data_IF_240124209953
#
_entry.id   IF_240124209953
#
_cell.length_a   1.000
_cell.length_b   1.000
_cell.length_c   1.000
_cell.angle_alpha   90.00
_cell.angle_beta   90.00
_cell.angle_gamma   90.00
#
_symmetry.space_group_name_H-M   'P 1'
#
loop_
_entity.id
_entity.type
_entity.pdbx_description
1 polymer ?
#
# COMPACT_ATOMS: atom_id res chain seq x y z
N UNK A 1 19.06 52.00 -17.14
CA UNK A 1 18.99 51.02 -16.23
C UNK A 1 18.07 50.00 -17.12
N UNK A 2 18.77 49.27 -17.92
CA UNK A 2 17.98 48.43 -18.67
C UNK A 2 17.02 46.76 -18.08
N UNK A 3 15.74 47.01 -18.17
CA UNK A 3 14.59 45.95 -17.08
C UNK A 3 14.92 44.85 -17.55
N UNK A 4 15.08 43.77 -16.94
CA UNK A 4 15.80 41.92 -17.32
C UNK A 4 14.57 41.41 -17.39
N UNK A 5 14.51 41.27 -19.14
CA UNK A 5 13.18 41.07 -19.68
C UNK A 5 13.15 39.60 -20.44
N UNK A 6 13.93 39.03 -19.21
CA UNK A 6 13.74 37.47 -19.19
C UNK A 6 12.58 37.07 -17.98
N UNK A 7 11.62 36.11 -18.98
CA UNK A 7 11.01 35.28 -17.95
C UNK A 7 11.49 34.40 -16.56
N UNK A 8 10.70 34.77 -15.80
CA UNK A 8 11.45 33.55 -14.91
C UNK A 8 11.35 31.97 -14.68
N UNK A 9 12.45 31.23 -15.01
CA UNK A 9 12.06 29.84 -15.74
C UNK A 9 11.56 29.57 -14.45
N UNK A 10 10.98 29.41 -13.14
CA UNK A 10 10.53 29.24 -12.09
C UNK A 10 9.01 29.25 -12.80
N UNK A 11 8.30 30.70 -12.82
CA UNK A 11 7.77 31.28 -13.47
C UNK A 11 6.87 30.59 -14.78
N UNK A 12 7.34 30.08 -15.61
CA UNK A 12 6.96 29.13 -16.61
C UNK A 12 6.98 28.14 -15.81
N UNK A 13 8.12 27.22 -15.49
CA UNK A 13 7.46 25.62 -14.93
C UNK A 13 6.23 25.77 -14.27
N UNK A 14 5.81 26.74 -13.55
CA UNK A 14 4.72 26.65 -12.87
C UNK A 14 3.33 26.83 -14.03
N UNK A 15 3.23 27.88 -14.79
CA UNK A 15 2.29 27.84 -15.59
C UNK A 15 2.17 26.73 -16.71
N UNK A 16 2.93 26.23 -16.83
CA UNK A 16 3.11 24.57 -17.38
C UNK A 16 2.50 23.77 -16.42
N UNK A 17 2.65 23.56 -15.41
CA UNK A 17 2.04 22.75 -14.74
C UNK A 17 0.76 22.93 -14.33
N UNK A 18 0.46 24.46 -14.38
CA UNK A 18 -1.02 24.88 -14.41
C UNK A 18 -1.81 24.66 -15.52
N UNK A 19 -1.58 25.03 -16.48
CA UNK A 19 -1.42 24.53 -17.89
C UNK A 19 -2.08 23.32 -18.51
N UNK A 20 -1.15 21.76 -18.03
CA UNK A 20 -1.26 20.36 -18.08
C UNK A 20 -1.92 19.94 -17.05
N UNK A 21 -2.46 20.28 -15.61
CA UNK A 21 -3.33 20.11 -14.64
C UNK A 21 -4.65 20.63 -15.38
N UNK A 22 -5.16 21.91 -15.59
CA UNK A 22 -5.88 22.03 -16.78
C UNK A 22 -6.70 21.48 -18.07
N UNK A 23 -5.68 21.36 -19.31
CA UNK A 23 -5.75 20.41 -20.09
C UNK A 23 -5.95 18.47 -19.29
N UNK A 24 -5.79 18.18 -18.70
CA UNK A 24 -5.76 16.67 -17.98
C UNK A 24 -7.64 16.58 -17.43
N UNK A 25 -7.61 17.71 -16.60
CA UNK A 25 -8.71 17.84 -16.45
C UNK A 25 -10.20 18.61 -17.53
N UNK A 26 -9.51 18.81 -18.41
CA UNK A 26 -10.69 19.13 -19.42
C UNK A 26 -10.38 18.06 -20.88
N UNK A 27 -9.51 17.09 -20.37
CA UNK A 27 -9.88 15.62 -21.07
C UNK A 27 -10.39 14.67 -20.12
N UNK A 28 -10.34 14.57 -18.84
CA UNK A 28 -11.51 14.04 -18.08
C UNK A 28 -12.69 14.55 -18.18
N UNK A 29 -13.08 15.60 -18.22
CA UNK A 29 -14.66 15.89 -18.37
C UNK A 29 -14.58 15.75 -20.01
N UNK A 30 -14.18 15.72 -20.68
CA UNK A 30 -14.29 15.31 -21.88
C UNK A 30 -14.50 13.85 -22.13
N UNK A 31 -14.04 12.93 -21.52
CA UNK A 31 -14.08 11.46 -21.41
C UNK A 31 -15.42 11.44 -20.88
N UNK A 32 -15.62 11.55 -19.28
CA UNK A 32 -16.47 11.48 -19.02
C UNK A 32 -18.11 11.99 -19.82
N UNK A 33 -18.06 12.87 -20.64
CA UNK A 33 -18.84 13.28 -21.60
C UNK A 33 -18.82 12.52 -22.51
N UNK A 34 -18.41 11.99 -22.77
CA UNK A 34 -18.04 11.30 -23.89
C UNK A 34 -19.09 10.00 -23.52
N UNK A 35 -18.36 9.23 -22.46
CA UNK A 35 -19.07 7.81 -21.54
C UNK A 35 -20.02 7.99 -21.71
N UNK A 36 -20.82 9.39 -21.09
CA UNK A 36 -22.38 9.58 -20.78
C UNK A 36 -23.11 9.68 -22.08
N UNK A 37 -22.65 10.34 -22.70
CA UNK A 37 -22.79 9.94 -24.66
C UNK A 37 -23.15 8.82 -24.73
N UNK A 38 -22.04 7.58 -24.83
CA UNK A 38 -22.28 6.32 -25.03
C UNK A 38 -23.15 6.07 -24.32
N UNK A 39 -23.23 6.10 -22.79
CA UNK A 39 -24.21 5.29 -21.85
C UNK A 39 -25.57 5.89 -22.17
N UNK A 40 -26.00 6.93 -22.64
CA UNK A 40 -27.42 7.27 -23.08
C UNK A 40 -28.06 6.81 -24.53
N UNK A 41 -26.15 6.91 -25.13
CA UNK A 41 -27.03 6.01 -26.52
C UNK A 41 -27.30 4.71 -26.67
N UNK A 42 -26.26 4.40 -25.82
CA UNK A 42 -26.90 2.73 -25.33
C UNK A 42 -28.24 2.48 -24.89
N UNK A 43 -28.50 3.24 -23.88
CA UNK A 43 -30.17 3.60 -23.97
C UNK A 43 -30.48 2.44 -22.82
N UNK A 44 -31.43 2.14 -22.52
CA UNK A 44 -32.07 0.94 -21.12
C UNK A 44 -31.84 -0.53 -21.62
N UNK A 45 -31.04 -1.00 -21.09
CA UNK A 45 -30.14 -2.41 -21.20
C UNK A 45 -32.22 -3.03 -21.34
N UNK A 46 -31.81 -4.20 -22.50
CA UNK A 46 -33.27 -4.90 -22.50
C UNK A 46 -33.75 -5.32 -21.09
N UNK A 47 -35.14 -6.02 -20.43
CA UNK A 47 -35.03 -6.99 -19.63
C UNK A 47 -33.96 -7.98 -19.69
N UNK A 48 -34.53 -8.77 -20.84
CA UNK A 48 -33.32 -9.94 -21.28
C UNK A 48 -31.88 -9.55 -20.83
N UNK A 49 -31.27 -8.82 -21.33
CA UNK A 49 -29.84 -8.16 -21.20
C UNK A 49 -29.66 -7.96 -19.34
N UNK A 50 -30.61 -7.47 -18.74
CA UNK A 50 -30.27 -7.19 -17.43
C UNK A 50 -30.55 -8.20 -16.46
N UNK A 51 -31.48 -9.78 -16.97
CA UNK A 51 -31.66 -10.88 -16.43
C UNK A 51 -30.55 -11.44 -16.18
N UNK A 52 -29.88 -11.48 -17.88
CA UNK A 52 -28.00 -12.37 -18.04
C UNK A 52 -27.14 -11.74 -17.13
N UNK A 53 -27.22 -10.41 -16.48
CA UNK A 53 -26.26 -9.13 -15.65
C UNK A 53 -26.63 -9.98 -14.36
N UNK A 54 -27.93 -9.86 -14.37
CA UNK A 54 -27.79 -10.87 -12.65
C UNK A 54 -27.70 -11.94 -12.15
N UNK A 55 -28.40 -12.76 -13.77
CA UNK A 55 -27.71 -13.88 -13.27
C UNK A 55 -26.39 -14.32 -13.22
N UNK A 56 -25.69 -13.96 -14.43
CA UNK A 56 -23.96 -13.74 -14.32
C UNK A 56 -23.27 -13.30 -12.71
N UNK A 57 -23.62 -12.00 -12.21
CA UNK A 57 -23.54 -11.63 -10.82
C UNK A 57 -23.87 -12.99 -9.55
N UNK A 58 -25.09 -13.43 -9.59
CA UNK A 58 -25.73 -14.39 -8.22
C UNK A 58 -24.86 -15.64 -9.01
N UNK A 59 -24.10 -15.81 -10.04
CA UNK A 59 -23.57 -16.94 -10.14
C UNK A 59 -21.70 -17.03 -9.85
N UNK A 60 -21.34 -15.53 -10.00
CA UNK A 60 -20.14 -15.07 -9.88
C UNK A 60 -20.14 -15.30 -8.17
N UNK A 61 -21.06 -14.34 -7.46
CA UNK A 61 -21.10 -14.43 -6.45
C UNK A 61 -21.14 -15.54 -5.69
N UNK A 62 -22.00 -16.62 -6.17
CA UNK A 62 -22.23 -18.07 -5.67
C UNK A 62 -20.92 -18.56 -5.45
N UNK A 63 -19.95 -18.67 -6.79
CA UNK A 63 -19.00 -19.40 -7.02
C UNK A 63 -17.78 -18.47 -6.38
N UNK A 64 -17.85 -17.38 -5.70
CA UNK A 64 -16.98 -16.28 -4.95
C UNK A 64 -17.01 -17.36 -3.21
N UNK A 65 -18.62 -17.50 -2.83
CA UNK A 65 -18.66 -17.70 -1.81
C UNK A 65 -18.44 -19.05 -1.56
N UNK A 66 -18.25 -20.05 -2.58
CA UNK A 66 -18.22 -20.89 -2.78
C UNK A 66 -16.73 -21.40 -2.42
N UNK A 67 -15.87 -20.41 -3.29
CA UNK A 67 -14.32 -20.48 -3.21
C UNK A 67 -14.00 -20.43 -1.85
N UNK A 68 -14.68 -19.16 -1.37
CA UNK A 68 -14.37 -18.58 0.40
C UNK A 68 -14.05 -19.71 1.70
N UNK A 69 -15.68 -20.41 1.64
CA UNK A 69 -15.95 -22.00 1.99
C UNK A 69 -14.87 -23.05 1.98
N UNK A 70 -14.69 -23.19 0.31
CA UNK A 70 -13.29 -24.06 0.22
C UNK A 70 -12.18 -23.77 0.92
N UNK A 71 -11.89 -22.53 0.75
CA UNK A 71 -10.33 -22.08 1.85
C UNK A 71 -10.35 -21.62 2.94
N UNK A 72 -11.67 -22.29 3.46
CA UNK A 72 -11.72 -22.28 5.23
C UNK A 72 -11.82 -24.30 5.66
N UNK A 73 -12.25 -24.72 4.34
CA UNK A 73 -12.44 -26.27 5.02
C UNK A 73 -11.32 -26.85 4.31
N UNK A 74 -10.14 -25.93 3.86
CA UNK A 74 -8.94 -26.61 3.49
C UNK A 74 -7.79 -26.47 4.67
N UNK A 75 -8.20 -24.76 5.13
CA UNK A 75 -7.49 -24.33 6.01
C UNK A 75 -7.81 -25.04 7.76
N UNK A 76 -9.06 -25.62 7.70
CA UNK A 76 -9.47 -26.30 9.26
C UNK A 76 -9.08 -28.21 8.81
N UNK A 77 -9.16 -28.61 7.43
CA UNK A 77 -8.40 -30.06 7.18
C UNK A 77 -7.11 -29.96 7.08
N UNK A 78 -6.19 -28.49 7.14
CA UNK A 78 -4.76 -28.87 7.18
C UNK A 78 -4.44 -28.47 8.50
N UNK A 79 -5.06 -27.67 9.43
CA UNK A 79 -5.15 -27.50 10.89
C UNK A 79 -5.26 -29.39 11.35
N UNK A 80 -6.29 -29.98 11.09
CA UNK A 80 -6.54 -31.40 11.64
C UNK A 80 -5.12 -32.12 11.00
N UNK A 81 -4.81 -31.77 9.82
CA UNK A 81 -3.43 -32.78 9.31
C UNK A 81 -2.57 -32.79 9.95
N UNK A 82 -2.08 -31.24 10.18
CA UNK A 82 -0.76 -31.10 11.25
C UNK A 82 -1.45 -32.01 12.63
N UNK A 83 -2.56 -31.64 13.21
CA UNK A 83 -3.08 -32.29 14.25
C UNK A 83 -2.37 -33.68 14.68
N UNK A 84 -3.20 -34.48 13.78
CA UNK A 84 -2.68 -35.62 13.27
C UNK A 84 -1.30 -36.14 12.82
N UNK A 85 -0.63 -35.42 12.25
CA UNK A 85 0.67 -35.81 12.24
C UNK A 85 1.65 -35.22 13.61
N UNK A 86 1.11 -34.28 14.36
CA UNK A 86 1.64 -34.14 15.52
C UNK A 86 1.40 -35.81 16.47
N UNK A 87 -0.02 -35.99 16.60
CA UNK A 87 -0.11 -37.05 17.38
C UNK A 87 0.64 -38.34 16.84
N UNK A 88 0.92 -39.00 15.66
CA UNK A 88 1.09 -39.75 15.22
C UNK A 88 3.21 -39.71 15.14
N UNK A 89 3.15 -38.46 15.08
CA UNK A 89 4.81 -38.15 15.30
C UNK A 89 5.10 -39.18 16.66
N UNK A 90 4.18 -38.62 18.21
CA UNK A 90 4.06 -39.12 19.25
C UNK A 90 3.62 -40.39 19.08
N UNK A 91 2.93 -41.34 18.65
CA UNK A 91 2.54 -42.41 18.51
C UNK A 91 3.76 -43.63 17.58
N UNK A 92 4.57 -43.21 17.02
CA UNK A 92 5.18 -43.69 16.45
C UNK A 92 6.92 -43.72 17.54
N UNK A 93 6.74 -43.21 17.92
CA UNK A 93 7.73 -43.31 19.65
C UNK A 93 6.86 -43.97 20.04
N UNK A 94 6.12 -44.78 20.66
CA UNK A 94 5.44 -45.84 21.37
C UNK A 94 4.73 -46.99 21.08
N UNK A 95 5.32 -47.80 19.70
CA UNK A 95 5.08 -49.26 18.98
C UNK A 95 5.88 -49.90 19.60
N UNK A 96 4.98 -50.31 20.75
CA UNK A 96 5.71 -51.17 21.93
C UNK A 96 4.93 -51.83 22.78
N UNK A 97 3.53 -51.27 22.83
CA UNK A 97 2.76 -51.56 24.15
C UNK A 97 1.43 -52.15 23.89
N UNK A 98 1.03 -53.80 23.74
CA UNK A 98 -0.53 -53.92 23.67
C UNK A 98 -1.08 -53.28 24.69
N UNK A 99 -2.15 -52.51 24.29
CA UNK A 99 -3.60 -51.34 24.62
C UNK A 99 -3.83 -52.18 25.85
N UNK A 100 -3.76 -51.76 27.18
CA UNK A 100 -4.72 -52.93 27.85
C UNK A 100 -6.20 -52.95 27.20
N UNK A 101 -6.45 -54.29 27.70
CA UNK A 101 -7.77 -54.42 27.53
C UNK A 101 -8.45 -54.03 28.75
N UNK A 102 -9.36 -52.76 28.03
CA UNK A 102 -9.92 -52.31 29.29
C UNK A 102 -11.39 -52.40 29.44
N UNK A 103 -11.76 -52.80 31.30
CA UNK A 103 -13.10 -53.55 31.36
C UNK A 103 -14.25 -52.62 31.37
N UNK A 104 -15.75 -52.72 30.86
CA UNK A 104 -16.71 -52.01 30.74
C UNK A 104 -16.93 -50.98 31.85
N UNK A 105 -16.39 -51.37 33.27
CA UNK A 105 -16.48 -50.07 34.41
C UNK A 105 -15.56 -49.31 34.23
N UNK A 106 -14.19 -49.42 33.51
CA UNK A 106 -13.01 -48.48 33.22
C UNK A 106 -13.36 -47.48 32.22
N UNK A 107 -14.80 -48.21 31.37
CA UNK A 107 -14.48 -47.16 29.99
C UNK A 107 -16.00 -46.09 30.97
N UNK A 108 -16.83 -46.91 32.24
CA UNK A 108 -17.71 -45.80 32.36
C UNK A 108 -17.07 -44.88 33.06
N UNK A 109 -15.70 -45.25 33.72
CA UNK A 109 -14.87 -43.97 34.39
C UNK A 109 -14.56 -43.01 33.63
N UNK A 110 -14.39 -43.94 32.50
CA UNK A 110 -13.37 -42.62 31.27
C UNK A 110 -14.41 -41.87 31.07
N UNK A 111 -15.48 -42.31 30.45
CA UNK A 111 -16.90 -41.47 29.69
C UNK A 111 -17.01 -40.01 31.06
N UNK A 112 -17.02 -40.68 32.55
CA UNK A 112 -17.75 -39.62 33.37
C UNK A 112 -16.51 -38.86 33.25
N UNK A 113 -14.80 -39.15 34.01
CA UNK A 113 -13.95 -38.33 33.67
C UNK A 113 -13.58 -37.14 31.94
N UNK A 114 -13.86 -37.71 31.51
CA UNK A 114 -13.88 -36.71 30.05
C UNK A 114 -15.52 -36.33 30.22
N UNK A 115 -16.39 -36.20 30.63
CA UNK A 115 -17.51 -35.63 30.84
C UNK A 115 -16.96 -34.51 31.60
N UNK A 116 -16.73 -34.64 32.59
CA UNK A 116 -16.65 -33.63 33.93
C UNK A 116 -15.45 -32.93 33.58
N UNK A 117 -14.49 -33.32 32.82
CA UNK A 117 -13.25 -32.40 31.94
C UNK A 117 -13.41 -31.56 31.26
N UNK A 118 -14.92 -31.63 29.79
CA UNK A 118 -15.44 -31.23 29.19
C UNK A 118 -16.16 -29.93 29.90
N UNK A 119 -16.97 -30.18 31.03
CA UNK A 119 -17.77 -29.44 31.65
C UNK A 119 -17.08 -28.58 32.46
N UNK A 120 -15.33 -28.64 32.56
CA UNK A 120 -14.59 -27.85 33.51
C UNK A 120 -13.92 -26.97 32.44
N UNK A 121 -13.96 -27.30 30.84
CA UNK A 121 -13.29 -26.99 30.20
C UNK A 121 -14.30 -25.74 29.82
N UNK A 122 -15.88 -26.33 29.81
CA UNK A 122 -16.67 -25.45 29.27
C UNK A 122 -16.79 -24.13 30.50
N UNK A 123 -16.71 -24.34 31.43
CA UNK A 123 -16.61 -23.51 32.64
C UNK A 123 -15.90 -22.67 32.41
N UNK A 124 -14.35 -22.85 32.22
CA UNK A 124 -13.17 -22.15 31.62
C UNK A 124 -13.43 -21.36 30.58
N UNK A 125 -14.38 -21.86 29.67
CA UNK A 125 -14.02 -21.11 28.88
C UNK A 125 -15.56 -20.11 28.74
N UNK A 126 -16.70 -20.37 29.29
CA UNK A 126 -17.40 -19.54 29.99
C UNK A 126 -16.55 -18.27 31.06
N UNK A 127 -15.65 -18.65 31.75
CA UNK A 127 -14.86 -17.81 32.65
C UNK A 127 -14.52 -16.78 32.10
N UNK A 128 -13.26 -17.35 30.86
CA UNK A 128 -12.73 -16.64 29.56
C UNK A 128 -13.36 -15.77 28.54
N UNK A 129 -14.81 -16.41 28.17
CA UNK A 129 -15.82 -15.81 27.44
C UNK A 129 -16.39 -14.24 28.49
N UNK A 130 -16.64 -14.71 29.28
CA UNK A 130 -17.39 -12.99 30.69
C UNK A 130 -15.80 -12.46 30.70
N UNK A 131 -14.68 -12.48 31.20
CA UNK A 131 -13.64 -11.62 30.68
C UNK A 131 -13.03 -10.66 29.90
N UNK A 132 -13.20 -11.51 28.16
CA UNK A 132 -13.21 -10.97 27.42
C UNK A 132 -14.20 -9.95 26.83
N UNK A 133 -15.67 -9.94 27.06
CA UNK A 133 -16.23 -9.43 26.95
C UNK A 133 -16.69 -8.27 28.05
N UNK A 134 -15.98 -8.41 29.58
CA UNK A 134 -15.85 -7.15 30.39
C UNK A 134 -14.36 -6.52 29.67
N UNK A 135 -13.33 -7.15 29.27
CA UNK A 135 -12.14 -6.12 28.10
C UNK A 135 -12.77 -5.36 26.94
N UNK A 136 -13.92 -6.04 25.97
CA UNK A 136 -14.53 -5.50 24.83
C UNK A 136 -15.50 -4.23 25.71
N UNK A 137 -15.84 -4.65 26.67
CA UNK A 137 -16.87 -3.37 26.88
C UNK A 137 -16.59 -2.27 27.56
N UNK A 138 -14.97 -2.50 28.32
CA UNK A 138 -14.30 -1.41 28.61
C UNK A 138 -13.61 -0.51 27.63
N UNK A 139 -12.93 -1.37 26.60
CA UNK A 139 -12.32 -1.10 25.09
C UNK A 139 -13.26 -0.34 24.29
N UNK A 140 -14.81 -0.62 24.49
CA UNK A 140 -15.89 0.47 23.95
C UNK A 140 -16.08 1.55 24.61
N UNK A 141 -15.64 1.82 26.12
CA UNK A 141 -15.88 3.19 26.78
C UNK A 141 -14.85 3.84 26.47
N UNK A 142 -13.49 3.30 26.52
CA UNK A 142 -12.25 3.87 26.64
C UNK A 142 -11.80 4.38 25.24
N UNK A 143 -12.19 3.88 24.17
CA UNK A 143 -11.65 3.70 22.60
C UNK A 143 -13.49 4.70 22.26
N UNK A 144 -14.22 5.24 22.93
CA UNK A 144 -14.84 6.53 22.59
C UNK A 144 -13.78 7.20 21.97
N UNK A 145 -13.96 7.14 20.14
CA UNK A 145 -13.08 8.57 20.03
C UNK A 145 -13.38 9.61 19.87
N UNK A 146 -12.30 10.54 20.40
CA UNK A 146 -13.20 12.17 20.86
C UNK A 146 -13.41 12.56 19.83
N UNK A 147 -14.28 13.15 18.65
CA UNK A 147 -14.31 13.75 17.79
C UNK A 147 -14.30 15.43 18.07
N UNK A 148 -14.27 15.50 18.92
CA UNK A 148 -13.62 17.37 19.43
C UNK A 148 -12.51 17.42 18.72
N UNK A 149 -11.47 16.12 18.58
CA UNK A 149 -9.79 16.42 18.13
C UNK A 149 -9.84 15.62 16.59
N UNK A 150 -10.87 15.72 15.84
CA UNK A 150 -10.72 14.94 14.65
C UNK A 150 -10.18 16.01 13.73
N UNK A 151 -9.18 16.15 13.49
CA UNK A 151 -8.62 16.82 12.26
C UNK A 151 -8.78 16.74 11.13
N UNK A 152 -10.01 15.73 10.73
CA UNK A 152 -10.67 14.99 9.58
C UNK A 152 -11.50 16.22 8.74
N UNK A 153 -12.33 16.60 9.53
CA UNK A 153 -13.29 18.02 9.66
C UNK A 153 -12.70 19.27 9.22
N UNK A 154 -12.96 19.34 7.91
CA UNK A 154 -12.20 20.65 7.97
C UNK A 154 -13.36 21.76 8.12
N UNK A 155 -13.38 22.71 9.36
CA UNK A 155 -14.45 23.82 9.20
C UNK A 155 -13.63 25.19 9.03
N UNK A 156 -14.36 26.03 8.03
CA UNK A 156 -13.97 27.20 7.53
C UNK A 156 -15.71 27.27 7.17
N UNK A 157 -15.59 28.98 8.16
CA UNK A 157 -16.71 29.90 7.61
C UNK A 157 -17.03 30.58 6.69
N UNK A 158 -16.21 30.39 5.28
CA UNK A 158 -16.02 31.14 3.91
C UNK A 158 -15.67 30.55 3.04
N UNK A 159 -15.72 30.70 1.81
CA UNK A 159 -15.26 30.08 0.62
C UNK A 159 -13.37 30.61 0.31
N UNK A 160 -13.04 31.55 0.70
CA UNK A 160 -11.57 31.65 1.11
C UNK A 160 -10.77 31.00 1.97
N UNK A 161 -11.47 31.11 3.13
CA UNK A 161 -11.05 29.78 3.84
C UNK A 161 -10.70 28.68 3.93
N UNK A 162 -11.81 27.85 3.30
CA UNK A 162 -11.70 26.79 2.95
C UNK A 162 -11.00 26.00 1.75
N UNK A 163 -10.19 27.18 0.86
CA UNK A 163 -9.54 27.31 0.04
C UNK A 163 -7.97 27.27 0.56
N UNK A 164 -7.97 27.90 1.16
CA UNK A 164 -6.75 27.66 2.38
C UNK A 164 -6.26 26.44 2.72
N UNK A 165 -7.45 26.14 3.68
CA UNK A 165 -7.41 24.61 4.62
C UNK A 165 -7.36 23.50 3.55
N UNK A 166 -8.10 23.46 2.74
CA UNK A 166 -8.07 22.31 1.80
C UNK A 166 -6.43 22.33 1.09
N UNK A 167 -5.61 23.20 0.54
CA UNK A 167 -4.62 23.45 0.55
C UNK A 167 -3.53 23.28 0.98
N UNK A 168 -3.90 23.21 2.12
CA UNK A 168 -2.25 22.64 3.43
C UNK A 168 -2.53 21.19 3.02
N UNK A 169 -3.55 20.68 3.28
CA UNK A 169 -3.65 19.27 3.57
C UNK A 169 -3.21 18.37 2.34
N UNK A 170 -3.05 18.98 0.65
CA UNK A 170 -2.64 18.24 0.11
C UNK A 170 -0.92 18.46 -0.10
N UNK A 171 -0.43 19.34 1.15
CA UNK A 171 1.05 19.43 1.10
C UNK A 171 2.09 18.35 1.85
N UNK A 172 1.36 17.38 2.81
CA UNK A 172 1.63 16.47 3.96
C UNK A 172 2.02 15.14 3.17
N UNK A 173 1.42 14.79 1.83
CA UNK A 173 1.26 13.83 1.47
C UNK A 173 2.18 13.64 0.27
N UNK A 174 3.08 14.41 -0.09
CA UNK A 174 4.28 14.56 -1.16
C UNK A 174 5.60 15.23 -0.91
N UNK A 175 6.41 15.05 -0.05
CA UNK A 175 7.80 14.63 0.46
C UNK A 175 8.19 15.07 -1.11
N UNK A 176 8.52 16.44 -1.33
CA UNK A 176 9.04 17.14 -3.12
C UNK A 176 10.52 16.90 -3.09
N UNK A 177 10.15 16.07 -4.31
CA UNK A 177 11.47 15.64 -4.95
C UNK A 177 12.16 17.10 -5.30
N UNK A 178 13.64 16.97 -4.43
CA UNK A 178 14.35 18.14 -4.36
C UNK A 178 14.33 19.32 -5.62
N UNK A 179 13.91 20.23 -5.70
CA UNK A 179 13.20 21.41 -6.44
C UNK A 179 14.50 22.19 -7.41
N UNK A 180 15.47 21.54 -6.69
CA UNK A 180 16.67 22.52 -7.19
C UNK A 180 17.48 22.10 -7.84
N UNK A 181 17.38 22.60 -9.32
CA UNK A 181 18.15 22.07 -10.49
C UNK A 181 19.86 22.57 -10.12
N UNK A 182 20.28 23.41 -9.21
CA UNK A 182 21.20 24.13 -8.44
C UNK A 182 21.97 23.07 -8.13
N UNK A 183 21.19 22.37 -7.11
CA UNK A 183 21.87 21.30 -5.89
C UNK A 183 22.25 19.96 -6.83
N UNK A 184 21.23 19.84 -7.80
CA UNK A 184 22.10 18.91 -8.67
C UNK A 184 22.58 18.91 -9.70
N UNK A 185 23.11 20.02 -10.16
CA UNK A 185 24.30 20.46 -11.17
C UNK A 185 25.18 19.88 -10.29
N UNK A 186 25.26 20.32 -9.02
CA UNK A 186 26.64 20.49 -8.14
C UNK A 186 26.74 18.65 -7.58
N UNK A 187 26.10 18.27 -7.43
CA UNK A 187 25.75 16.53 -6.64
C UNK A 187 26.17 15.95 -7.96
N UNK A 188 25.69 16.44 -9.15
CA UNK A 188 25.71 15.30 -10.81
C UNK A 188 27.56 15.78 -10.54
N UNK A 189 27.89 16.90 -11.01
CA UNK A 189 29.46 17.69 -11.37
C UNK A 189 30.42 16.77 -10.21
N UNK A 190 30.02 16.86 -8.83
CA UNK A 190 30.75 15.87 -7.96
C UNK A 190 31.14 14.87 -7.75
N UNK A 191 29.95 14.08 -7.97
CA UNK A 191 30.10 12.40 -8.43
C UNK A 191 30.68 11.92 -9.94
N UNK A 192 30.59 13.00 -10.66
CA UNK A 192 31.65 12.99 -12.01
C UNK A 192 32.89 12.81 -11.76
N UNK A 193 32.92 14.16 -10.92
CA UNK A 193 34.27 14.25 -10.57
C UNK A 193 35.54 13.47 -10.04
N UNK A 194 34.40 12.96 -8.85
CA UNK A 194 35.28 11.68 -8.26
C UNK A 194 35.76 10.37 -9.06
N UNK A 195 34.77 9.93 -9.77
CA UNK A 195 35.18 8.74 -10.68
C UNK A 195 36.02 9.10 -11.92
N UNK A 196 35.80 10.18 -12.20
CA UNK A 196 36.87 10.42 -13.53
C UNK A 196 38.04 10.93 -13.23
N UNK A 197 38.10 11.56 -11.92
CA UNK A 197 39.44 12.34 -11.54
C UNK A 197 40.74 10.97 -11.59
N UNK A 198 40.37 9.66 -10.72
CA UNK A 198 41.30 8.89 -10.89
C UNK A 198 42.04 8.07 -12.36
N UNK A 199 40.92 8.19 -13.19
CA UNK A 199 41.06 7.54 -14.32
C UNK A 199 41.67 8.59 -15.25
N UNK A 200 41.33 10.23 -15.18
CA UNK A 200 42.64 11.11 -15.77
C UNK A 200 43.63 11.22 -15.33
N UNK A 201 44.24 10.99 -14.27
CA UNK A 201 45.59 10.62 -13.84
C UNK A 201 46.31 9.92 -13.76
N UNK A 202 45.56 8.09 -13.96
CA UNK A 202 46.63 6.75 -14.85
C UNK A 202 46.53 7.45 -15.93
N UNK A 203 45.59 8.18 -16.75
CA UNK A 203 46.24 8.12 -18.44
C UNK A 203 47.25 9.40 -18.71
N UNK A 204 46.94 10.51 -17.74
CA UNK A 204 48.00 11.55 -18.18
C UNK A 204 48.88 11.80 -17.11
N UNK A 205 49.07 11.09 -16.35
CA UNK A 205 50.44 11.82 -15.01
C UNK A 205 51.10 12.41 -15.03
N UNK A 206 51.07 13.93 -14.23
CA UNK A 206 51.97 14.81 -14.11
C UNK A 206 51.45 16.20 -14.74
N UNK A 207 50.15 16.23 -14.50
CA UNK A 207 49.21 17.65 -14.60
C UNK A 207 48.68 17.94 -13.42
N UNK A 208 48.46 19.13 -13.26
CA UNK A 208 48.05 19.90 -12.36
C UNK A 208 46.63 19.31 -11.89
N UNK A 209 46.27 19.88 -10.34
CA UNK A 209 44.69 18.99 -10.22
C UNK A 209 43.98 20.47 -11.01
N UNK A 210 44.14 21.75 -11.02
CA UNK A 210 43.60 22.37 -11.58
C UNK A 210 43.19 22.01 -13.29
N UNK A 211 44.44 21.74 -13.92
CA UNK A 211 44.02 21.38 -15.23
C UNK A 211 43.02 19.88 -14.89
N UNK A 212 43.33 19.00 -14.06
CA UNK A 212 42.19 17.56 -14.39
C UNK A 212 41.29 18.44 -14.11
N UNK A 213 40.62 19.18 -13.12
CA UNK A 213 39.06 19.25 -12.96
C UNK A 213 38.67 20.31 -14.41
N UNK A 214 39.61 21.44 -15.31
CA UNK A 214 39.00 21.85 -16.35
C UNK A 214 38.54 20.98 -17.14
N UNK A 215 39.58 19.59 -17.07
CA UNK A 215 39.33 18.68 -18.60
C UNK A 215 38.18 18.09 -18.27
N UNK A 216 37.76 17.57 -16.93
CA UNK A 216 36.42 17.19 -16.24
C UNK A 216 35.44 18.03 -16.39
N UNK A 217 35.33 18.97 -15.80
CA UNK A 217 34.52 19.68 -16.31
C UNK A 217 34.31 20.17 -17.70
N UNK A 218 34.92 19.86 -18.76
CA UNK A 218 34.56 20.04 -20.16
C UNK A 218 33.96 18.56 -20.54
N UNK A 219 34.30 17.00 -20.11
CA UNK A 219 33.79 16.35 -20.27
C UNK A 219 32.74 16.05 -19.69
N UNK A 220 32.39 16.70 -18.60
CA UNK A 220 30.97 16.75 -17.80
C UNK A 220 30.20 17.46 -18.23
N UNK A 221 30.22 18.50 -19.23
CA UNK A 221 29.14 19.75 -20.39
C UNK A 221 28.68 18.77 -21.29
N UNK A 222 29.70 17.89 -21.55
CA UNK A 222 29.28 17.06 -22.81
C UNK A 222 28.48 15.78 -22.48
N UNK A 223 28.33 15.19 -20.91
CA UNK A 223 28.28 14.09 -20.38
C UNK A 223 26.87 13.81 -20.28
N UNK A 224 26.27 12.77 -20.55
CA UNK A 224 24.71 12.36 -19.96
C UNK A 224 24.68 12.94 -18.79
N UNK A 225 25.98 12.50 -17.68
CA UNK A 225 25.22 12.90 -16.41
C UNK A 225 24.84 14.68 -15.99
N UNK A 226 24.96 14.98 -17.26
CA UNK A 226 25.01 17.04 -16.54
C UNK A 226 22.93 16.67 -16.99
N UNK A 227 22.89 17.10 -15.77
CA UNK A 227 20.94 17.46 -16.04
C UNK A 227 20.51 18.49 -16.92
N UNK A 228 21.56 19.42 -17.10
CA UNK A 228 21.09 20.50 -18.60
C UNK A 228 21.01 19.57 -19.49
N UNK A 229 21.74 18.59 -19.95
CA UNK A 229 21.52 17.92 -21.26
C UNK A 229 20.01 16.74 -21.66
N UNK A 230 20.00 16.37 -20.26
CA UNK A 230 18.89 15.75 -20.06
C UNK A 230 17.66 16.18 -20.31
N UNK A 231 17.37 17.29 -20.36
CA UNK A 231 16.24 18.16 -20.58
C UNK A 231 15.96 18.66 -22.07
N UNK A 232 16.82 17.79 -23.14
CA UNK A 232 16.73 18.41 -24.40
C UNK A 232 16.05 17.31 -25.39
N UNK A 233 16.43 16.07 -24.38
CA UNK A 233 15.55 14.96 -25.27
C UNK A 233 14.12 14.29 -24.54
N UNK A 234 13.32 15.72 -25.67
CA UNK A 234 11.72 15.18 -25.59
C UNK A 234 11.39 15.30 -26.60
#
# INVERSE_FOLDING_TARGET
>A
MPKKMGVNSKAEAARERRSAEESDRRQRAERAKEEEYWREAEGSKSRAARRREEEAEKRAEAAARKAENRRLAEAEAAAVASAVSKTDARKANRVGAPAPKVTEAELVRRREEERLRLEREAEAAKKRAARTAEEEEYERVVLVANTNRDDSVIEASGVDEAIVRLSLVDTDAALPADRHPERRLKASFKAFEEAELPRLKEEKPGLTLKQYKDMIWKLWKKSPDNPLNKSTKN
#
